data_IF_106113062506
#
_entry.id   IF_106113062506
#
_cell.length_a   1.000
_cell.length_b   1.000
_cell.length_c   1.000
_cell.angle_alpha   90.00
_cell.angle_beta   90.00
_cell.angle_gamma   90.00
#
_symmetry.space_group_name_H-M   'P 1'
#
loop_
_entity.id
_entity.type
_entity.pdbx_description
1 polymer ?
#
# COMPACT_ATOMS: atom_id res chain seq x y z
N UNK A 1 12.53 15.59 12.57
CA UNK A 1 11.55 15.55 11.22
C UNK A 1 10.57 16.57 11.35
N UNK A 2 9.42 15.87 12.10
CA UNK A 2 8.18 15.98 12.18
C UNK A 2 8.40 17.71 13.35
N UNK A 3 8.99 17.27 13.96
CA UNK A 3 9.39 18.68 15.27
C UNK A 3 9.25 19.90 14.51
N UNK A 4 10.70 19.91 13.10
CA UNK A 4 10.66 20.98 12.12
C UNK A 4 9.67 21.16 11.14
N UNK A 5 8.61 20.30 10.81
CA UNK A 5 7.59 20.70 9.72
C UNK A 5 7.86 20.16 8.24
N UNK A 6 9.17 19.03 8.00
CA UNK A 6 9.67 18.73 7.40
C UNK A 6 9.36 17.42 6.84
N UNK A 7 8.32 16.70 6.89
CA UNK A 7 7.45 16.01 6.94
C UNK A 7 6.07 16.01 6.87
N UNK A 8 5.43 15.26 6.16
CA UNK A 8 3.59 16.15 6.17
C UNK A 8 3.11 15.41 4.82
N UNK A 9 1.44 16.09 4.29
CA UNK A 9 0.70 15.53 3.27
C UNK A 9 1.44 16.26 1.94
N UNK A 10 1.85 17.25 2.31
CA UNK A 10 3.28 17.67 0.74
C UNK A 10 4.25 17.17 0.22
N UNK A 11 4.46 15.89 1.29
CA UNK A 11 6.03 14.85 1.00
C UNK A 11 5.32 14.20 -0.23
N UNK A 12 4.04 13.37 -0.27
CA UNK A 12 3.25 12.89 -1.15
C UNK A 12 3.23 13.32 -2.45
N UNK A 13 3.16 14.24 -2.62
CA UNK A 13 2.17 15.45 -3.83
C UNK A 13 3.54 15.21 -4.50
N UNK A 14 5.32 15.67 -3.94
CA UNK A 14 6.23 15.75 -4.63
C UNK A 14 6.87 14.80 -5.36
N UNK A 15 6.43 13.55 -5.29
CA UNK A 15 6.91 12.21 -6.14
C UNK A 15 6.21 12.39 -7.72
N UNK A 16 7.54 12.49 -8.52
CA UNK A 16 6.78 12.93 -9.85
C UNK A 16 6.02 11.77 -10.54
N UNK A 17 6.31 10.44 -9.81
CA UNK A 17 5.37 9.51 -10.63
C UNK A 17 3.94 9.45 -9.88
N UNK A 18 3.37 10.55 -9.11
CA UNK A 18 1.79 11.18 -8.12
C UNK A 18 1.44 11.56 -9.66
N UNK A 19 -0.18 10.82 -9.54
CA UNK A 19 -1.10 11.47 -10.48
C UNK A 19 -1.54 13.22 -10.68
N UNK A 20 -1.04 13.54 -11.84
CA UNK A 20 -1.17 15.00 -11.79
C UNK A 20 -2.71 15.76 -12.09
N UNK A 21 -3.33 15.25 -12.49
CA UNK A 21 -4.18 15.72 -13.00
C UNK A 21 -5.48 15.65 -12.04
N UNK A 22 -5.77 16.45 -11.87
CA UNK A 22 -6.93 16.56 -11.01
C UNK A 22 -8.36 15.60 -11.23
N UNK A 23 -9.14 15.87 -12.06
CA UNK A 23 -10.02 14.79 -12.33
C UNK A 23 -9.66 13.03 -12.83
N UNK A 24 -8.58 12.70 -12.92
CA UNK A 24 -8.46 11.10 -12.46
C UNK A 24 -7.94 10.51 -11.50
N UNK A 25 -7.48 11.35 -10.34
CA UNK A 25 -6.52 11.22 -9.19
C UNK A 25 -7.06 9.86 -8.67
N UNK A 26 -8.66 9.98 -7.67
CA UNK A 26 -8.82 9.10 -6.91
C UNK A 26 -9.17 7.51 -7.62
N UNK A 27 -9.44 7.81 -8.93
CA UNK A 27 -9.33 6.25 -10.01
C UNK A 27 -7.90 6.03 -10.07
N UNK A 28 -7.23 6.36 -10.20
CA UNK A 28 -6.04 6.27 -10.64
C UNK A 28 -5.17 6.01 -9.46
N UNK A 29 -5.40 6.54 -7.91
CA UNK A 29 -4.86 5.90 -6.98
C UNK A 29 -5.87 4.35 -6.47
N UNK A 30 -6.80 4.02 -6.62
CA UNK A 30 -7.73 2.93 -6.36
C UNK A 30 -7.16 2.09 -7.08
N UNK A 31 -7.09 2.42 -8.54
CA UNK A 31 -5.95 1.72 -9.60
C UNK A 31 -4.87 0.62 -9.03
N UNK A 32 -3.83 1.43 -8.38
CA UNK A 32 -2.94 1.08 -7.82
C UNK A 32 -2.40 0.29 -7.08
N UNK A 33 -3.87 1.15 -6.19
CA UNK A 33 -3.76 0.41 -4.47
C UNK A 33 -4.44 -0.80 -4.76
N UNK A 34 -5.42 -1.15 -5.91
CA UNK A 34 -5.92 -2.99 -5.93
C UNK A 34 -4.95 -3.67 -6.19
N UNK A 35 -3.64 -3.00 -6.95
CA UNK A 35 -2.68 -4.07 -7.44
C UNK A 35 -0.95 -3.98 -6.21
N UNK A 36 -1.55 -3.42 -5.31
CA UNK A 36 -0.20 -2.75 -4.33
C UNK A 36 -0.11 -3.72 -3.70
N UNK A 37 0.85 -5.30 -3.84
CA UNK A 37 0.85 -6.03 -3.17
C UNK A 37 2.26 -7.40 -3.85
N UNK A 38 2.63 -8.14 -2.60
CA UNK A 38 3.66 -9.05 -3.14
C UNK A 38 4.30 -8.37 -4.24
N UNK A 39 5.74 -7.63 -3.71
CA UNK A 39 6.48 -6.96 -4.64
C UNK A 39 7.94 -7.87 -4.57
N UNK A 40 8.39 -8.56 -3.84
CA UNK A 40 9.14 -9.65 -4.22
C UNK A 40 9.85 -10.46 -4.77
N UNK A 41 10.77 -10.98 -5.01
CA UNK A 41 10.63 -11.74 -6.27
C UNK A 41 10.73 -13.18 -5.90
N UNK A 42 10.72 -13.72 -6.25
CA UNK A 42 10.74 -15.66 -5.98
C UNK A 42 12.18 -15.52 -6.27
N UNK A 43 12.70 -17.05 -5.47
CA UNK A 43 13.88 -17.56 -5.59
C UNK A 43 14.62 -17.65 -6.77
N UNK A 44 16.19 -16.93 -6.95
CA UNK A 44 16.94 -17.04 -8.20
C UNK A 44 16.38 -16.02 -9.09
N UNK A 45 14.84 -15.52 -9.02
CA UNK A 45 14.60 -14.35 -9.94
C UNK A 45 15.06 -12.80 -9.39
N UNK A 46 15.47 -11.47 -10.33
CA UNK A 46 15.66 -10.45 -10.06
C UNK A 46 14.29 -9.40 -10.08
N UNK A 47 14.51 -9.02 -9.04
CA UNK A 47 13.42 -7.69 -8.47
C UNK A 47 12.56 -7.23 -10.19
N UNK A 48 11.15 -6.95 -10.42
CA UNK A 48 10.68 -6.46 -11.32
C UNK A 48 11.16 -5.13 -11.50
N UNK A 49 11.63 -4.68 -12.67
CA UNK A 49 11.35 -3.22 -12.75
C UNK A 49 11.41 -2.36 -14.06
N UNK A 50 10.92 -1.34 -14.07
CA UNK A 50 10.21 -0.27 -14.85
C UNK A 50 11.20 0.70 -15.12
N UNK A 51 11.33 1.14 -16.75
CA UNK A 51 12.03 1.75 -16.82
C UNK A 51 11.05 2.77 -17.26
N UNK A 52 10.72 4.37 -16.81
CA UNK A 52 10.44 5.39 -17.35
C UNK A 52 10.84 6.85 -17.04
N UNK A 53 10.96 7.58 -17.77
CA UNK A 53 11.72 8.77 -17.97
C UNK A 53 13.13 8.73 -17.51
N UNK A 54 13.88 7.65 -18.04
CA UNK A 54 15.28 7.64 -18.02
C UNK A 54 15.45 6.59 -16.76
N UNK A 55 14.51 6.93 -15.95
CA UNK A 55 14.85 6.43 -14.57
C UNK A 55 14.40 4.97 -13.99
N UNK A 56 15.00 4.13 -13.74
CA UNK A 56 14.38 2.45 -13.04
C UNK A 56 14.03 2.93 -11.78
N UNK A 57 12.91 1.97 -12.10
CA UNK A 57 11.79 2.07 -10.61
C UNK A 57 11.15 0.62 -10.22
N UNK A 58 11.63 0.47 -8.87
CA UNK A 58 11.00 -0.98 -8.14
C UNK A 58 10.06 -1.01 -7.68
N UNK A 59 9.06 -2.27 -7.30
CA UNK A 59 8.11 -1.94 -5.80
C UNK A 59 6.87 -1.18 -6.29
N UNK A 60 6.31 -0.54 -5.26
CA UNK A 60 5.46 0.16 -5.73
C UNK A 60 5.60 1.34 -7.13
N UNK A 61 6.43 1.78 -6.95
CA UNK A 61 6.97 2.65 -8.30
C UNK A 61 6.84 2.45 -9.44
N UNK A 62 7.03 0.93 -9.40
CA UNK A 62 7.40 0.11 -10.73
C UNK A 62 5.49 -0.20 -11.15
N UNK A 63 4.66 -0.02 -10.64
CA UNK A 63 3.30 -0.17 -10.97
C UNK A 63 3.27 1.54 -11.84
N UNK A 64 3.54 2.18 -10.62
CA UNK A 64 3.06 3.70 -10.81
C UNK A 64 3.67 4.07 -12.52
N UNK A 65 5.07 3.61 -12.58
CA UNK A 65 5.84 4.15 -13.79
C UNK A 65 5.26 3.38 -14.97
N UNK A 66 4.50 1.92 -14.80
CA UNK A 66 4.01 1.28 -15.83
C UNK A 66 2.74 2.05 -15.94
N UNK A 67 1.74 2.37 -15.73
CA UNK A 67 0.58 2.81 -15.44
C UNK A 67 0.86 4.34 -16.28
N UNK A 68 1.73 5.30 -15.90
CA UNK A 68 1.58 6.35 -16.60
C UNK A 68 2.16 6.09 -18.03
N UNK A 69 3.00 4.99 -18.31
CA UNK A 69 3.35 5.12 -19.74
C UNK A 69 2.08 4.35 -20.57
N UNK A 70 1.08 3.80 -19.82
CA UNK A 70 0.21 2.96 -20.40
C UNK A 70 -0.79 4.17 -20.63
N UNK A 71 -0.60 4.85 -20.06
CA UNK A 71 -1.92 6.36 -20.23
C UNK A 71 -0.80 7.17 -21.29
N UNK A 72 0.35 7.38 -21.36
CA UNK A 72 1.04 8.27 -22.50
C UNK A 72 0.62 7.31 -23.70
N UNK A 73 0.84 5.83 -23.88
CA UNK A 73 0.24 4.55 -25.18
C UNK A 73 -1.16 5.20 -25.77
N UNK A 74 -2.04 5.73 -24.62
CA UNK A 74 -3.31 5.80 -24.91
C UNK A 74 -4.37 4.58 -24.40
N UNK A 75 -3.45 3.97 -23.85
CA UNK A 75 -4.39 3.07 -23.23
C UNK A 75 -5.05 3.32 -21.42
N UNK A 76 -6.16 3.54 -21.57
CA UNK A 76 -7.13 4.10 -20.68
C UNK A 76 -6.81 2.90 -19.48
N UNK A 77 -6.65 2.84 -18.52
CA UNK A 77 -6.40 1.39 -17.90
C UNK A 77 -7.51 1.85 -16.61
N UNK A 78 -7.88 3.08 -16.69
CA UNK A 78 -8.70 3.44 -15.75
C UNK A 78 -10.21 3.45 -16.02
N UNK A 79 -10.41 3.19 -17.26
CA UNK A 79 -11.63 2.21 -17.66
C UNK A 79 -12.43 1.15 -16.74
N UNK A 80 -14.06 1.34 -16.43
CA UNK A 80 -14.23 -0.09 -15.42
C UNK A 80 -14.77 -0.92 -16.43
N UNK A 81 -14.97 -0.45 -17.76
CA UNK A 81 -14.78 -1.90 -18.83
C UNK A 81 -13.77 -2.72 -19.31
N UNK A 82 -12.67 -1.96 -19.22
CA UNK A 82 -11.02 -1.94 -19.42
C UNK A 82 -10.80 -2.96 -18.37
N UNK A 83 -10.94 -2.18 -17.31
CA UNK A 83 -10.78 -3.45 -15.77
C UNK A 83 -11.28 -4.84 -16.09
N UNK A 84 -12.70 -4.63 -16.24
CA UNK A 84 -13.51 -6.01 -15.84
C UNK A 84 -13.34 -6.54 -17.02
N UNK A 85 -12.82 -6.65 -17.98
CA UNK A 85 -12.40 -7.34 -18.89
C UNK A 85 -10.94 -7.81 -19.16
N UNK A 86 -10.20 -7.30 -18.65
CA UNK A 86 -8.51 -7.53 -18.46
C UNK A 86 -8.37 -8.91 -18.76
N UNK A 87 -7.26 -8.66 -20.03
CA UNK A 87 -6.45 -9.89 -20.28
C UNK A 87 -5.69 -10.24 -19.47
N UNK A 88 -4.97 -11.49 -19.17
CA UNK A 88 -3.46 -11.72 -18.81
C UNK A 88 -2.32 -10.91 -20.06
N UNK A 89 -2.55 -10.84 -21.16
CA UNK A 89 -2.05 -10.28 -22.56
C UNK A 89 -1.77 -9.20 -22.03
N UNK A 90 -3.20 -8.39 -21.70
CA UNK A 90 -3.16 -6.59 -22.02
C UNK A 90 -2.89 -6.61 -20.34
N UNK A 91 -2.59 -7.42 -19.35
CA UNK A 91 -1.57 -7.23 -18.25
C UNK A 91 -0.32 -6.87 -18.40
N UNK A 92 0.73 -7.93 -18.92
CA UNK A 92 1.56 -8.11 -19.20
C UNK A 92 1.94 -7.26 -20.43
N UNK A 93 1.38 -6.34 -21.18
CA UNK A 93 1.59 -5.60 -22.08
C UNK A 93 2.08 -4.01 -21.46
N UNK A 94 1.01 -3.66 -20.52
CA UNK A 94 1.34 -2.69 -19.75
C UNK A 94 2.28 -2.74 -18.72
N UNK A 95 2.64 -3.97 -18.20
CA UNK A 95 3.52 -4.68 -16.48
C UNK A 95 4.80 -5.14 -17.47
N UNK A 96 5.08 -4.89 -18.83
CA UNK A 96 6.32 -5.18 -19.03
C UNK A 96 7.48 -4.67 -18.06
N UNK A 97 8.47 -5.12 -18.25
CA UNK A 97 10.10 -5.35 -17.71
C UNK A 97 11.04 -5.38 -18.71
N UNK A 98 12.07 -3.97 -18.66
CA UNK A 98 13.03 -4.47 -19.22
C UNK A 98 14.25 -5.69 -19.29
N UNK A 99 13.73 -6.21 -17.96
CA UNK A 99 14.69 -7.30 -17.54
C UNK A 99 14.11 -8.70 -17.66
N UNK A 100 12.93 -8.40 -18.31
CA UNK A 100 12.09 -9.69 -18.51
C UNK A 100 12.12 -10.44 -17.39
N UNK A 101 11.44 -9.56 -16.09
CA UNK A 101 11.10 -10.37 -14.98
C UNK A 101 9.64 -9.87 -15.13
N UNK A 102 8.77 -10.81 -14.33
CA UNK A 102 7.08 -10.53 -14.22
C UNK A 102 6.99 -9.94 -12.66
N UNK A 103 6.07 -8.97 -12.48
CA UNK A 103 5.19 -9.24 -11.13
C UNK A 103 5.03 -10.34 -10.81
N UNK A 104 5.13 -10.88 -9.74
CA UNK A 104 4.71 -11.68 -9.05
C UNK A 104 3.25 -11.94 -8.65
N UNK A 105 2.39 -13.07 -8.60
CA UNK A 105 1.09 -12.96 -8.47
C UNK A 105 0.08 -12.34 -9.85
N UNK A 106 0.61 -12.49 -10.86
CA UNK A 106 0.15 -12.36 -12.57
C UNK A 106 -1.69 -12.25 -12.56
N UNK A 107 -1.62 -13.37 -12.60
CA UNK A 107 -3.11 -14.10 -12.32
C UNK A 107 -4.42 -13.60 -11.47
N UNK A 108 -3.61 -13.15 -10.22
CA UNK A 108 -4.46 -12.64 -8.55
C UNK A 108 -4.03 -11.34 -9.27
N UNK A 109 -3.26 -10.73 -9.90
CA UNK A 109 -3.54 -9.54 -10.19
C UNK A 109 -4.68 -8.68 -11.06
N UNK A 110 -4.64 -9.72 -12.47
CA UNK A 110 -5.46 -9.72 -13.30
C UNK A 110 -7.05 -10.11 -12.69
N UNK A 111 -7.25 -10.92 -11.50
CA UNK A 111 -8.24 -11.43 -11.07
C UNK A 111 -8.74 -10.19 -10.55
N UNK A 112 -7.97 -9.48 -9.48
CA UNK A 112 -8.44 -8.39 -8.53
C UNK A 112 -8.88 -7.07 -9.35
N UNK A 113 -8.39 -6.83 -10.23
CA UNK A 113 -9.24 -5.92 -11.18
C UNK A 113 -10.42 -6.04 -11.83
N UNK A 114 -10.34 -7.06 -11.97
CA UNK A 114 -11.64 -7.68 -13.04
C UNK A 114 -12.69 -7.42 -11.86
N UNK A 115 -12.09 -8.32 -10.77
CA UNK A 115 -13.60 -8.28 -9.52
C UNK A 115 -13.31 -5.85 -9.77
N UNK A 116 -12.82 -5.57 -8.95
CA UNK A 116 -12.69 -4.13 -9.01
C UNK A 116 -13.08 -3.10 -9.77
N UNK A 117 -13.11 -3.83 -11.26
CA UNK A 117 -13.85 -3.15 -12.81
C UNK A 117 -15.29 -3.70 -12.69
N UNK A 118 -16.29 -4.77 -12.50
CA UNK A 118 -16.88 -5.40 -12.57
C UNK A 118 -17.75 -5.06 -11.21
N UNK A 119 -17.04 -4.61 -9.99
CA UNK A 119 -17.71 -3.94 -8.57
C UNK A 119 -18.19 -2.58 -8.92
N UNK A 120 -17.57 -1.50 -9.85
CA UNK A 120 -17.76 -0.66 -10.02
C UNK A 120 -18.14 -0.45 -11.38
N UNK A 121 -18.47 -1.28 -12.20
CA UNK A 121 -19.91 -0.89 -13.39
C UNK A 121 -21.36 -1.59 -12.13
N UNK A 122 -20.99 -2.75 -11.62
CA UNK A 122 -22.28 -2.75 -11.33
C UNK A 122 -23.22 -1.95 -10.02
N UNK A 123 -22.07 -1.70 -9.44
CA UNK A 123 -22.52 -0.56 -8.05
C UNK A 123 -22.28 0.44 -7.89
N UNK A 124 -21.43 1.36 -8.87
CA UNK A 124 -20.72 2.91 -8.52
C UNK A 124 -21.07 3.51 -9.84
N UNK A 125 -21.52 3.02 -10.79
CA UNK A 125 -21.61 3.31 -11.91
C UNK A 125 -20.38 3.63 -12.45
N UNK A 126 -19.78 2.62 -12.94
CA UNK A 126 -18.06 3.05 -13.33
C UNK A 126 -17.34 3.35 -12.94
N UNK A 127 -17.05 4.29 -11.54
CA UNK A 127 -16.10 5.10 -10.98
C UNK A 127 -16.36 5.22 -9.26
N UNK A 128 -15.43 5.19 -9.26
CA UNK A 128 -14.43 4.93 -7.53
C UNK A 128 -14.94 6.05 -6.78
N UNK A 129 -15.17 7.37 -7.38
CA UNK A 129 -15.31 8.63 -6.51
C UNK A 129 -16.48 8.56 -6.02
N UNK A 130 -17.75 7.62 -6.57
CA UNK A 130 -18.71 7.13 -6.35
C UNK A 130 -19.09 6.51 -4.49
N UNK A 131 -17.67 5.46 -4.49
CA UNK A 131 -17.81 5.21 -2.93
C UNK A 131 -17.24 5.84 -2.45
N UNK A 132 -16.19 6.83 -2.93
CA UNK A 132 -15.85 8.24 -1.84
C UNK A 132 -17.05 8.89 -1.52
N UNK A 133 -17.69 9.44 -2.36
CA UNK A 133 -18.96 10.10 -1.81
C UNK A 133 -20.17 9.23 -1.22
N UNK A 134 -20.19 8.26 -0.93
CA UNK A 134 -21.03 7.33 -0.14
C UNK A 134 -20.37 7.50 1.36
N UNK A 135 -19.49 7.63 1.58
CA UNK A 135 -18.38 7.75 2.44
C UNK A 135 -18.68 8.93 3.29
N UNK A 136 -18.89 9.91 2.69
CA UNK A 136 -19.72 11.09 3.86
C UNK A 136 -18.79 11.90 4.55
N UNK A 137 -17.05 11.69 3.53
CA UNK A 137 -15.72 12.25 4.33
C UNK A 137 -15.45 11.64 5.85
N UNK A 138 -16.03 10.37 5.97
CA UNK A 138 -15.68 9.60 6.94
C UNK A 138 -14.42 8.16 6.50
N UNK A 139 -13.48 7.91 6.60
CA UNK A 139 -12.41 7.27 6.08
C UNK A 139 -13.20 5.99 6.83
N UNK A 140 -13.74 5.55 8.03
CA UNK A 140 -13.82 4.50 8.37
C UNK A 140 -15.31 3.77 7.87
N UNK A 141 -16.02 4.42 7.04
CA UNK A 141 -17.34 4.69 6.65
C UNK A 141 -16.42 4.25 4.75
N UNK A 142 -15.47 4.56 4.61
CA UNK A 142 -14.75 4.22 3.49
C UNK A 142 -14.20 3.38 3.38
N UNK A 143 -13.25 3.05 4.51
CA UNK A 143 -13.09 1.08 4.68
C UNK A 143 -14.27 0.05 4.53
N UNK A 144 -14.99 0.37 4.89
CA UNK A 144 -16.60 -0.71 5.11
C UNK A 144 -16.95 -0.73 3.89
N UNK A 145 -17.30 0.09 2.99
CA UNK A 145 -17.68 0.27 1.68
C UNK A 145 -16.82 -0.50 0.86
N UNK A 146 -15.37 0.18 1.35
CA UNK A 146 -14.60 -1.04 0.21
C UNK A 146 -14.56 -2.02 0.85
N UNK A 147 -14.17 -3.04 1.75
CA UNK A 147 -14.17 -4.35 2.13
C UNK A 147 -15.46 -5.01 2.49
N UNK A 148 -16.81 -4.35 2.06
CA UNK A 148 -18.17 -4.84 1.79
C UNK A 148 -18.26 -5.35 0.40
N UNK A 149 -17.63 -4.57 -0.57
CA UNK A 149 -17.90 -4.49 -2.06
C UNK A 149 -16.95 -5.36 -2.43
N UNK A 150 -15.51 -4.59 -2.32
CA UNK A 150 -14.04 -5.17 -2.85
C UNK A 150 -13.57 -6.74 -1.98
N UNK A 151 -14.34 -7.67 -2.07
CA UNK A 151 -13.32 -8.77 -1.78
C UNK A 151 -12.02 -8.67 -1.81
N UNK A 152 -11.29 -8.31 -2.56
CA UNK A 152 -9.74 -8.34 -2.63
C UNK A 152 -9.42 -7.60 -1.45
N UNK A 153 -9.83 -6.72 -0.83
CA UNK A 153 -9.49 -5.90 0.13
C UNK A 153 -9.49 -6.35 1.10
N UNK A 154 -10.33 -7.34 1.69
CA UNK A 154 -10.88 -8.24 2.76
C UNK A 154 -9.16 -9.03 3.78
N UNK A 155 -8.92 -8.10 4.23
CA UNK A 155 -7.71 -8.61 4.56
C UNK A 155 -7.90 -8.88 6.25
N UNK A 156 -8.25 -9.96 6.60
CA UNK A 156 -8.99 -10.62 7.56
C UNK A 156 -8.19 -11.59 8.00
N UNK A 157 -7.49 -11.93 9.02
CA UNK A 157 -6.57 -13.42 9.80
C UNK A 157 -7.74 -13.68 10.63
N UNK A 158 -7.24 -15.10 11.05
CA UNK A 158 -7.89 -15.72 12.49
C UNK A 158 -7.03 -15.99 13.24
N UNK A 159 -6.86 -15.38 14.11
CA UNK A 159 -6.25 -15.91 15.29
C UNK A 159 -6.35 -15.90 16.66
N UNK A 160 -5.55 -17.22 17.54
CA UNK A 160 -6.42 -17.23 18.64
C UNK A 160 -8.13 -17.31 19.15
N UNK A 161 -8.36 -17.68 18.11
CA UNK A 161 -10.36 -17.78 17.77
C UNK A 161 -10.96 -16.77 17.75
N UNK A 162 -9.94 -15.80 17.24
CA UNK A 162 -10.75 -14.50 16.71
C UNK A 162 -10.32 -13.82 15.51
N UNK A 163 -11.56 -13.19 15.51
CA UNK A 163 -10.96 -12.38 13.54
C UNK A 163 -10.58 -10.94 13.87
N UNK A 164 -8.99 -11.23 13.23
CA UNK A 164 -8.38 -9.55 13.41
C UNK A 164 -8.28 -9.01 11.97
N UNK A 165 -8.79 -8.20 11.49
CA UNK A 165 -9.31 -7.44 10.89
C UNK A 165 -7.84 -6.20 10.81
N UNK A 166 -7.24 -6.45 9.49
CA UNK A 166 -5.88 -5.76 9.36
C UNK A 166 -5.91 -4.38 7.95
N UNK A 167 -6.65 -5.04 7.17
CA UNK A 167 -7.37 -4.45 5.90
C UNK A 167 -6.36 -3.21 5.25
N UNK A 168 -4.86 -3.74 5.01
CA UNK A 168 -3.80 -2.85 4.73
C UNK A 168 -3.93 -2.19 3.35
N UNK A 169 -4.64 -2.91 2.35
CA UNK A 169 -4.59 -2.04 1.50
C UNK A 169 -5.59 -1.30 1.48
N UNK A 170 -7.06 -1.07 2.05
CA UNK A 170 -7.91 -0.70 2.38
C UNK A 170 -7.82 1.01 2.55
N UNK A 171 -6.59 0.44 3.94
CA UNK A 171 -6.67 1.69 4.77
C UNK A 171 -5.23 2.42 3.71
N UNK A 172 -4.44 2.07 3.32
CA UNK A 172 -3.19 2.35 2.33
C UNK A 172 -4.00 3.36 1.43
N UNK A 173 -5.27 2.71 0.63
CA UNK A 173 -6.32 3.44 -0.19
C UNK A 173 -6.27 5.01 0.21
N UNK A 174 -7.06 5.16 1.13
CA UNK A 174 -7.52 5.92 1.76
C UNK A 174 -6.78 7.10 2.19
N UNK A 175 -5.80 6.47 2.99
CA UNK A 175 -4.68 7.58 2.92
C UNK A 175 -3.72 8.42 1.75
N UNK A 176 -3.69 7.70 0.99
CA UNK A 176 -3.19 7.98 -0.58
C UNK A 176 -4.35 9.23 -1.26
N UNK A 177 -5.55 8.89 -0.71
CA UNK A 177 -6.53 9.55 -1.63
C UNK A 177 -6.60 11.12 -0.53
N UNK A 178 -6.33 11.17 0.64
CA UNK A 178 -5.99 12.01 2.02
C UNK A 178 -4.74 12.62 0.88
N UNK A 179 -4.03 11.68 1.32
CA UNK A 179 -2.73 13.05 1.50
C UNK A 179 -2.10 13.58 -0.54
N UNK A 180 -3.09 12.56 -1.41
CA UNK A 180 -3.16 13.38 -2.88
C UNK A 180 -4.05 14.56 -3.29
N UNK A 181 -4.77 14.09 -2.35
CA UNK A 181 -6.28 16.29 -2.36
C UNK A 181 -5.66 16.84 -0.85
N UNK A 182 -4.54 16.69 -0.29
CA UNK A 182 -3.98 17.38 0.81
C UNK A 182 -4.99 17.61 1.87
N UNK A 183 -6.23 16.74 2.16
CA UNK A 183 -6.75 16.49 2.96
C UNK A 183 -8.20 17.08 2.94
N UNK A 184 -8.35 17.83 1.47
CA UNK A 184 -9.67 18.66 0.99
C UNK A 184 -10.54 17.76 0.34
N UNK A 185 -11.34 18.43 -0.33
CA UNK A 185 -12.25 17.76 -1.63
C UNK A 185 -12.68 16.24 -0.57
N UNK A 186 -12.17 15.58 -2.25
CA UNK A 186 -12.13 13.81 -1.78
C UNK A 186 -11.51 13.27 -0.74
N UNK A 187 -10.50 14.03 -0.26
CA UNK A 187 -9.47 13.62 0.71
C UNK A 187 -9.89 14.37 1.98
N UNK A 188 -11.08 15.15 1.90
CA UNK A 188 -11.04 15.33 3.32
C UNK A 188 -12.03 14.21 4.46
N UNK A 189 -11.08 13.76 5.30
CA UNK A 189 -12.13 12.67 6.19
C UNK A 189 -11.86 13.89 7.67
N UNK A 190 -13.32 13.24 8.29
CA UNK A 190 -13.05 14.00 9.66
C UNK A 190 -12.60 13.05 10.45
N UNK A 191 -12.28 12.03 10.32
CA UNK A 191 -11.81 10.70 11.23
C UNK A 191 -10.84 9.98 10.96
N UNK A 192 -9.83 10.58 9.84
CA UNK A 192 -8.75 10.12 9.20
C UNK A 192 -7.25 9.71 10.41
N UNK A 193 -7.31 10.53 11.54
CA UNK A 193 -6.64 9.86 12.57
C UNK A 193 -6.94 8.34 12.96
N UNK A 194 -8.23 7.90 12.59
CA UNK A 194 -8.64 6.39 13.25
C UNK A 194 -7.67 5.47 12.29
N UNK A 195 -7.66 5.47 11.06
CA UNK A 195 -6.43 4.67 10.15
C UNK A 195 -5.14 4.30 11.16
N UNK A 196 -4.89 3.34 11.19
CA UNK A 196 -3.75 2.82 11.10
C UNK A 196 -2.65 2.94 10.55
N UNK A 197 -1.30 2.13 11.02
CA UNK A 197 -0.01 1.80 9.87
C UNK A 197 -0.92 0.84 8.71
N UNK A 198 0.40 0.87 7.65
CA UNK A 198 -0.33 -0.28 6.59
C UNK A 198 1.22 -1.63 7.32
N UNK A 199 0.38 -2.48 7.85
CA UNK A 199 1.54 -3.67 8.22
C UNK A 199 1.89 -4.66 6.92
N UNK A 200 2.61 -4.27 5.77
CA UNK A 200 3.47 -5.20 5.23
C UNK A 200 4.99 -5.83 5.59
N UNK A 201 5.81 -5.47 4.88
CA UNK A 201 6.71 -6.73 5.17
C UNK A 201 7.79 -6.13 5.54
N UNK A 202 7.61 -4.07 4.91
CA UNK A 202 8.58 -3.60 4.77
C UNK A 202 8.91 -2.95 6.25
N UNK A 203 7.94 -2.53 6.94
CA UNK A 203 7.88 -1.81 7.72
C UNK A 203 8.16 -2.22 9.19
N UNK A 204 7.75 -3.70 9.42
CA UNK A 204 8.42 -4.36 10.81
C UNK A 204 9.60 -4.39 10.24
N UNK A 205 10.52 -4.86 8.95
CA UNK A 205 12.09 -4.65 8.82
C UNK A 205 12.74 -3.74 9.36
N UNK A 206 12.40 -2.35 8.85
CA UNK A 206 13.04 -0.89 9.47
C UNK A 206 12.75 -1.23 11.12
N UNK A 207 11.23 -1.54 11.45
CA UNK A 207 11.19 -1.33 13.32
C UNK A 207 12.55 -2.14 14.15
N UNK A 208 12.52 -3.72 13.23
CA UNK A 208 13.63 -4.46 13.41
C UNK A 208 15.01 -4.07 13.44
N UNK A 209 15.24 -2.84 12.58
CA UNK A 209 16.81 -2.57 12.31
C UNK A 209 16.81 -1.48 13.26
N UNK A 210 15.72 -0.77 13.71
CA UNK A 210 15.90 -0.22 14.92
C UNK A 210 16.00 -0.34 16.37
N UNK A 211 15.52 -2.01 15.98
CA UNK A 211 15.42 -2.51 17.51
C UNK A 211 14.37 -2.06 18.50
N UNK A 212 13.28 -1.76 17.60
CA UNK A 212 11.90 -1.47 18.19
C UNK A 212 10.96 -2.49 18.67
N UNK A 213 11.09 -3.39 17.14
CA UNK A 213 10.94 -4.76 17.72
C UNK A 213 11.86 -5.38 18.05
N UNK A 214 11.24 -6.79 18.59
CA UNK A 214 12.33 -8.07 18.15
C UNK A 214 11.47 -9.47 18.55
N UNK A 215 11.87 -10.35 17.68
CA UNK A 215 11.56 -11.80 17.53
C UNK A 215 11.90 -12.25 17.76
N UNK A 216 10.96 -13.68 18.12
CA UNK A 216 11.49 -14.67 19.05
C UNK A 216 12.64 -15.48 18.58
N UNK A 217 14.09 -16.18 19.54
CA UNK A 217 15.09 -17.20 18.19
C UNK A 217 14.45 -18.23 17.39
N UNK A 218 13.00 -18.03 17.73
CA UNK A 218 12.69 -19.71 16.56
C UNK A 218 12.08 -18.45 15.59
N UNK A 219 11.55 -17.95 15.29
CA UNK A 219 10.93 -16.96 14.60
C UNK A 219 12.29 -15.97 13.81
N UNK A 220 13.40 -15.58 14.04
CA UNK A 220 14.44 -14.78 13.62
C UNK A 220 15.48 -16.04 12.55
N UNK A 221 15.55 -17.26 13.38
CA UNK A 221 16.15 -18.53 12.51
C UNK A 221 15.43 -18.96 11.58
N UNK A 222 13.99 -18.57 11.40
CA UNK A 222 13.30 -18.75 9.96
C UNK A 222 13.03 -17.73 9.01
N UNK A 223 13.44 -16.41 9.57
CA UNK A 223 13.37 -15.40 8.65
C UNK A 223 14.89 -15.21 8.44
N UNK A 224 16.04 -15.54 9.27
CA UNK A 224 17.34 -15.57 8.74
C UNK A 224 17.52 -16.41 7.44
N UNK A 225 16.94 -17.89 7.58
CA UNK A 225 16.84 -18.79 6.27
C UNK A 225 16.21 -18.58 5.16
N UNK A 226 15.39 -17.30 4.82
CA UNK A 226 14.51 -16.57 3.93
C UNK A 226 12.79 -17.49 3.71
N UNK A 227 12.56 -18.75 4.82
CA UNK A 227 11.97 -19.26 4.92
C UNK A 227 10.44 -18.34 4.76
N UNK A 228 9.15 -18.89 3.70
CA UNK A 228 7.96 -18.10 3.60
C UNK A 228 7.13 -18.34 5.20
N UNK A 229 6.51 -17.06 5.39
CA UNK A 229 5.48 -17.39 6.38
C UNK A 229 4.28 -17.40 5.34
N UNK A 230 3.30 -18.72 5.80
CA UNK A 230 1.68 -18.17 4.89
C UNK A 230 0.78 -17.43 5.63
N UNK A 231 0.22 -17.08 4.95
CA UNK A 231 -0.67 -15.89 5.30
C UNK A 231 -2.02 -16.87 6.50
N UNK A 232 -2.10 -15.98 7.78
CA UNK A 232 -3.31 -16.41 8.96
C UNK A 232 -2.13 -16.90 9.35
N UNK A 233 -0.86 -17.72 9.29
CA UNK A 233 0.24 -17.87 9.89
C UNK A 233 0.75 -17.50 11.59
N UNK A 234 0.45 -17.52 12.84
CA UNK A 234 0.39 -16.73 14.19
C UNK A 234 1.43 -15.97 13.82
N UNK A 235 2.93 -16.59 13.38
CA UNK A 235 4.05 -15.44 13.32
C UNK A 235 3.57 -14.16 12.33
N UNK A 236 3.06 -14.40 11.04
CA UNK A 236 2.58 -13.43 10.12
C UNK A 236 2.24 -12.55 11.07
N UNK A 237 0.52 -12.91 11.90
CA UNK A 237 -0.42 -12.03 12.36
C UNK A 237 0.15 -11.39 13.41
N UNK A 238 1.29 -11.81 14.48
CA UNK A 238 1.63 -11.01 15.17
C UNK A 238 2.49 -9.87 14.75
N UNK A 239 3.33 -10.68 13.91
CA UNK A 239 4.58 -9.71 13.37
C UNK A 239 3.51 -8.58 12.40
N UNK A 240 2.71 -8.72 12.04
CA UNK A 240 1.41 -7.03 12.09
C UNK A 240 1.10 -6.80 12.98
N UNK A 241 0.35 -7.47 14.08
CA UNK A 241 -0.01 -6.69 15.23
C UNK A 241 0.58 -5.97 15.63
N UNK A 242 1.97 -6.23 16.20
CA UNK A 242 3.24 -5.88 16.72
C UNK A 242 3.54 -4.50 15.98
N UNK A 243 3.26 -4.90 14.69
CA UNK A 243 4.09 -3.63 14.13
C UNK A 243 2.90 -2.40 14.25
N UNK A 244 1.89 -2.43 14.48
CA UNK A 244 0.30 -1.76 14.09
C UNK A 244 0.58 -0.96 15.84
N UNK A 245 1.11 -1.80 16.71
CA UNK A 245 1.02 -1.47 18.00
C UNK A 245 2.02 -0.59 18.40
N UNK A 246 3.26 -0.36 17.83
CA UNK A 246 4.62 -0.35 17.81
C UNK A 246 4.55 1.35 17.34
N UNK A 247 3.97 1.21 16.06
CA UNK A 247 3.79 3.03 15.42
C UNK A 247 2.55 3.59 16.34
N UNK A 248 1.42 2.75 16.82
CA UNK A 248 0.88 3.97 17.72
C UNK A 248 1.27 4.18 19.25
N UNK A 249 2.44 3.59 19.67
CA UNK A 249 3.29 3.79 20.66
C UNK A 249 4.14 4.89 20.59
N UNK A 250 4.54 4.97 19.10
CA UNK A 250 5.62 5.97 18.29
C UNK A 250 4.60 7.21 18.25
N UNK A 251 3.42 7.31 17.55
CA UNK A 251 2.53 8.15 17.40
C UNK A 251 2.68 9.26 19.00
N UNK A 252 2.66 8.74 19.68
CA UNK A 252 1.95 8.89 21.05
C UNK A 252 3.03 10.13 21.22
N UNK A 253 4.62 9.08 21.57
CA UNK A 253 5.57 9.63 22.27
C UNK A 253 5.85 11.19 20.84
N UNK A 254 5.91 10.93 19.89
CA UNK A 254 5.75 12.13 18.81
C UNK A 254 4.95 13.16 19.27
N UNK A 255 3.75 13.07 19.50
CA UNK A 255 3.10 14.22 19.78
C UNK A 255 3.30 14.65 21.07
N UNK A 256 3.46 14.05 21.85
CA UNK A 256 4.30 14.80 23.04
C UNK A 256 5.51 15.01 23.45
N UNK A 257 5.97 14.91 22.31
CA UNK A 257 8.01 15.63 22.49
C UNK A 257 7.77 17.01 21.05
N UNK A 258 6.74 17.16 20.07
CA UNK A 258 6.87 17.83 19.15
C UNK A 258 5.79 19.11 20.40
N UNK A 259 5.75 21.04 19.79
CA UNK A 259 4.99 21.80 20.13
C UNK A 259 3.95 21.45 19.83
N UNK A 260 2.88 22.10 20.56
CA UNK A 260 1.19 22.18 20.27
C UNK A 260 0.92 22.93 18.91
N UNK A 261 2.01 23.49 18.86
CA UNK A 261 1.78 24.56 17.51
C UNK A 261 2.15 23.62 16.19
N UNK A 262 2.35 22.79 16.27
CA UNK A 262 3.46 22.17 15.36
C UNK A 262 1.83 20.87 14.56
N UNK A 263 1.68 21.06 13.44
CA UNK A 263 0.02 19.50 13.13
C UNK A 263 0.36 18.54 13.84
N UNK A 264 -0.79 17.53 14.52
CA UNK A 264 -0.55 16.57 15.24
C UNK A 264 0.26 15.24 14.26
N UNK A 265 0.47 14.42 14.80
CA UNK A 265 1.35 13.45 13.62
C UNK A 265 0.22 12.74 13.95
N UNK A 266 0.16 11.47 13.08
CA UNK A 266 -0.87 9.81 12.93
C UNK A 266 0.08 8.82 12.08
N UNK A 267 -0.66 7.59 12.65
CA UNK A 267 -0.05 6.38 12.20
C UNK A 267 0.47 6.37 10.64
N UNK A 268 -0.03 7.21 9.75
CA UNK A 268 -0.05 7.16 8.15
C UNK A 268 1.23 7.69 8.28
N UNK A 269 1.66 9.17 8.97
CA UNK A 269 2.41 9.97 8.52
C UNK A 269 4.01 9.53 9.25
N UNK A 270 3.39 8.13 10.14
CA UNK A 270 4.79 7.39 11.07
C UNK A 270 5.10 6.52 9.54
N UNK A 271 4.24 5.59 9.19
CA UNK A 271 4.22 4.70 8.43
C UNK A 271 5.07 5.12 6.94
N UNK A 272 4.41 5.87 6.69
CA UNK A 272 4.59 6.78 5.00
C UNK A 272 6.65 7.22 5.15
N UNK A 273 6.76 7.73 6.72
CA UNK A 273 8.41 8.26 7.07
C UNK A 273 9.20 6.77 7.19
N UNK A 274 8.27 6.09 8.10
CA UNK A 274 9.72 4.31 7.99
C UNK A 274 9.54 4.27 6.59
N UNK A 275 8.68 3.92 5.82
CA UNK A 275 8.55 3.59 4.07
C UNK A 275 9.87 4.10 3.32
N UNK A 276 9.59 5.32 3.87
CA UNK A 276 10.82 6.67 3.00
C UNK A 276 12.32 6.26 3.37
N UNK A 277 12.21 6.49 4.48
CA UNK A 277 13.39 5.79 5.23
C UNK A 277 14.23 4.75 5.16
N UNK A 278 12.94 3.62 4.83
CA UNK A 278 13.74 2.01 3.92
C UNK A 278 14.10 2.35 2.38
N UNK A 279 13.76 2.99 1.72
CA UNK A 279 13.67 3.54 0.19
C UNK A 279 15.34 3.86 0.07
N UNK A 280 15.24 4.78 1.18
CA UNK A 280 16.63 5.45 1.26
C UNK A 280 18.08 4.82 1.80
N UNK A 281 17.76 3.63 2.58
CA UNK A 281 18.83 3.11 3.55
C UNK A 281 18.47 1.86 3.21
N UNK A 282 18.44 1.27 2.22
CA UNK A 282 18.12 0.13 1.51
C UNK A 282 19.07 -0.52 1.54
N UNK A 283 20.00 -0.37 1.04
CA UNK A 283 21.50 -1.17 1.45
C UNK A 283 21.71 -1.58 2.89
N UNK A 284 21.47 -0.75 3.75
CA UNK A 284 21.59 -1.43 5.14
C UNK A 284 20.46 -2.03 6.24
N UNK A 285 19.18 -1.31 5.23
CA UNK A 285 18.00 -2.48 6.34
C UNK A 285 17.91 -3.89 5.28
N UNK A 286 17.97 -3.91 3.98
CA UNK A 286 18.03 -5.09 3.56
C UNK A 286 18.94 -6.44 3.71
N UNK A 287 20.19 -5.31 5.22
CA UNK A 287 20.98 -7.16 5.91
C UNK A 287 19.93 -7.31 6.85
N UNK A 288 18.62 -6.89 7.36
CA UNK A 288 17.60 -7.43 8.42
C UNK A 288 16.81 -7.90 7.53
N UNK A 289 15.83 -9.40 7.61
CA UNK A 289 15.39 -10.03 7.48
C UNK A 289 13.97 -9.88 7.16
N UNK A 290 13.63 -9.74 6.68
CA UNK A 290 11.69 -9.11 6.40
C UNK A 290 11.11 -10.58 6.23
N UNK A 291 9.62 -10.44 6.52
CA UNK A 291 9.29 -12.02 6.53
C UNK A 291 8.68 -11.74 4.88
N UNK A 292 8.70 -13.39 4.78
CA UNK A 292 7.76 -13.44 3.71
C UNK A 292 6.44 -14.29 3.27
N UNK A 293 5.59 -13.44 3.00
CA UNK A 293 4.08 -13.93 3.07
C UNK A 293 3.84 -13.60 1.54
N UNK A 294 3.15 -14.55 0.78
CA UNK A 294 2.70 -14.46 -0.86
C UNK A 294 1.41 -14.26 -0.46
N UNK A 295 1.00 -13.05 -0.80
CA UNK A 295 -0.82 -12.99 -0.53
C UNK A 295 -1.02 -11.68 -1.75
N UNK A 296 -2.20 -11.72 -1.93
CA UNK A 296 -2.48 -10.28 -2.64
C UNK A 296 -3.50 -9.08 -1.57
N UNK A 297 -3.06 -9.42 0.02
CA UNK A 297 -3.44 -8.43 1.10
C UNK A 297 -2.31 -7.30 0.83
N UNK A 298 -1.14 -7.38 1.09
CA UNK A 298 0.13 -6.63 1.19
C UNK A 298 1.26 -7.11 0.70
#
# INVERSE_FOLDING_TARGET
>A
MFSQGKYGLETWKTHELNPKSFDDKAISIFFIDTINFSFWPDENHAKFTVIYNGKTYTGYWSICAAVNRAIEMGINVFDANYMANMTIEQFNSIFYSENHESLPLVNERVNVIREAGSVLLNKFQGNFINCVCQAENSAQKLIQIIVDNFSSYRDVSFYKGKSVCIYKRAQILIADIWCCFGGNDFGKFYDIDSLTAFADYRVPQVLNFFNAIQYSKDLKEHLDNNKPIEHDHPWEVEIRGVTLQCIEIMVDKINKMIDSNVAVVNSILVDNYLWDYRRTQEKSIDKVPMHRTRTIYY
#
